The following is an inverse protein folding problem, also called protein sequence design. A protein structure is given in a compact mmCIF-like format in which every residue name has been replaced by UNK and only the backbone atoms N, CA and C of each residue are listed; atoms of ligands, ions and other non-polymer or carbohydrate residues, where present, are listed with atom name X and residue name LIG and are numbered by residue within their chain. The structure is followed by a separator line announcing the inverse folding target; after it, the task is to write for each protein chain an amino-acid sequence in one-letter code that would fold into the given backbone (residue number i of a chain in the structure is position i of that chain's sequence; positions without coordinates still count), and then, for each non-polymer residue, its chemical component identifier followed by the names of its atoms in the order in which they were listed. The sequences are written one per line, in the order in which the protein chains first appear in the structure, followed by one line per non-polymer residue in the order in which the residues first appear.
data_IF_431457052377
#
_entry.id   IF_431457052377
#
_cell.length_a   1.000
_cell.length_b   1.000
_cell.length_c   1.000
_cell.angle_alpha   90.00
_cell.angle_beta   90.00
_cell.angle_gamma   90.00
#
_symmetry.space_group_name_H-M   'P 1'
#
loop_
_entity.id
_entity.type
_entity.pdbx_description
1 polymer ?
#
# COMPACT_ATOMS: atom_id res chain seq x y z
N UNK A 1 10.87 10.60 0.32
CA UNK A 1 10.27 8.88 0.77
C UNK A 1 8.91 9.94 1.72
N UNK A 2 9.19 10.93 2.75
CA UNK A 2 8.00 10.80 3.72
C UNK A 2 7.04 12.13 3.38
N UNK A 3 7.55 12.73 1.88
CA UNK A 3 5.93 13.78 1.31
C UNK A 3 4.94 12.62 0.97
N UNK A 4 6.01 11.57 0.07
CA UNK A 4 4.73 10.55 -0.43
C UNK A 4 3.75 10.10 0.64
N UNK A 5 4.74 9.41 1.25
CA UNK A 5 3.61 8.55 2.59
C UNK A 5 2.57 9.76 3.23
N UNK A 6 2.86 10.92 3.55
CA UNK A 6 2.08 11.91 3.80
C UNK A 6 1.12 11.69 2.82
N UNK A 7 1.10 12.26 1.89
CA UNK A 7 -0.11 12.64 0.67
C UNK A 7 -0.83 10.69 0.55
N UNK A 8 0.05 10.01 0.91
CA UNK A 8 -1.29 8.97 0.43
C UNK A 8 -1.76 8.82 2.04
N UNK A 9 -1.14 9.13 3.01
CA UNK A 9 -1.80 8.93 4.10
C UNK A 9 -3.42 10.47 4.18
N UNK A 10 -3.06 11.12 3.47
CA UNK A 10 -3.72 12.67 3.62
C UNK A 10 -4.91 11.85 2.28
N UNK A 11 -4.63 11.10 1.48
CA UNK A 11 -5.58 10.58 0.37
C UNK A 11 -6.58 9.79 0.67
N UNK A 12 -6.13 8.85 1.92
CA UNK A 12 -6.68 7.87 2.56
C UNK A 12 -7.55 8.40 3.74
N UNK A 13 -7.04 9.49 4.32
CA UNK A 13 -7.95 10.02 5.34
C UNK A 13 -9.30 10.78 4.61
N UNK A 14 -9.16 11.55 3.26
CA UNK A 14 -9.95 12.58 2.72
C UNK A 14 -10.46 11.32 1.83
N UNK A 15 -10.61 9.94 2.27
CA UNK A 15 -11.22 9.11 0.90
C UNK A 15 -10.95 9.42 -0.56
N UNK A 16 -10.45 9.88 -0.46
CA UNK A 16 -9.94 10.42 -1.90
C UNK A 16 -8.95 8.86 -2.71
N UNK A 17 -10.09 7.72 -2.72
CA UNK A 17 -9.65 6.55 -3.78
C UNK A 17 -9.29 6.80 -5.12
N UNK A 18 -9.83 7.49 -5.67
CA UNK A 18 -9.71 7.84 -6.99
C UNK A 18 -8.30 8.57 -7.48
N UNK A 19 -7.93 9.25 -6.50
CA UNK A 19 -6.86 9.73 -6.60
C UNK A 19 -5.91 8.78 -6.92
N UNK A 20 -6.23 7.79 -5.80
CA UNK A 20 -4.60 6.95 -5.47
C UNK A 20 -4.74 5.93 -6.13
N UNK A 21 -6.00 5.82 -7.12
CA UNK A 21 -6.02 4.68 -8.17
C UNK A 21 -5.48 5.14 -9.56
N UNK A 22 -5.53 6.63 -9.51
CA UNK A 22 -4.91 7.25 -10.76
C UNK A 22 -3.40 7.54 -10.40
N UNK A 23 -2.84 7.41 -9.46
CA UNK A 23 -1.23 7.87 -9.37
C UNK A 23 -0.69 6.58 -10.10
N UNK A 24 0.44 7.07 -10.92
CA UNK A 24 1.14 6.51 -11.86
C UNK A 24 1.97 5.85 -11.26
N UNK A 25 1.76 4.54 -10.66
CA UNK A 25 1.79 3.52 -9.91
C UNK A 25 3.26 2.99 -10.57
N UNK A 26 2.78 2.61 -11.83
CA UNK A 26 4.01 1.84 -13.05
C UNK A 26 5.43 2.90 -13.22
N UNK A 27 5.37 4.08 -12.66
CA UNK A 27 7.03 5.13 -12.23
C UNK A 27 7.19 5.06 -11.40
N UNK A 28 7.20 4.18 -10.69
CA UNK A 28 7.57 4.41 -8.63
C UNK A 28 8.04 2.67 -8.88
N UNK A 29 9.83 2.67 -7.74
CA UNK A 29 10.08 1.63 -7.73
C UNK A 29 9.15 0.76 -7.22
N UNK A 30 9.30 -0.91 -7.45
CA UNK A 30 8.50 -1.62 -6.60
C UNK A 30 9.16 -1.30 -5.41
N UNK A 31 10.64 -1.57 -5.09
CA UNK A 31 11.31 -1.30 -3.23
C UNK A 31 10.79 -0.31 -2.58
N UNK A 32 10.16 1.29 -3.31
CA UNK A 32 10.18 2.14 -2.71
C UNK A 32 8.60 2.12 -2.06
N UNK A 33 7.61 1.56 -3.27
CA UNK A 33 6.52 1.35 -2.91
C UNK A 33 6.55 0.13 -1.81
N UNK A 34 6.69 -0.63 -1.64
CA UNK A 34 7.18 -1.84 -0.96
C UNK A 34 7.46 -1.06 1.28
N UNK A 35 8.70 -0.86 0.97
CA UNK A 35 8.92 0.60 2.11
C UNK A 35 7.97 1.30 2.46
N UNK A 36 7.38 2.07 1.58
CA UNK A 36 6.15 2.83 1.53
C UNK A 36 4.73 2.21 2.22
N UNK A 37 4.72 1.11 1.88
CA UNK A 37 3.45 0.16 2.18
C UNK A 37 3.73 -0.06 3.83
N UNK A 38 4.72 -0.70 4.15
CA UNK A 38 5.56 -1.67 5.33
C UNK A 38 5.26 0.30 6.35
N UNK A 39 5.39 1.02 6.18
CA UNK A 39 5.75 2.39 6.44
C UNK A 39 4.18 2.72 7.20
N UNK A 40 3.05 2.11 6.55
CA UNK A 40 1.61 2.89 7.03
C UNK A 40 1.19 2.01 7.99
N UNK A 41 0.44 2.18 8.80
CA UNK A 41 -0.21 1.83 9.70
C UNK A 41 -1.42 0.80 8.96
N UNK A 42 -1.90 -0.44 9.82
CA UNK A 42 -2.46 -1.27 9.66
C UNK A 42 -3.57 -1.16 9.01
N UNK A 43 -4.18 0.05 8.93
CA UNK A 43 -5.79 0.04 8.11
C UNK A 43 -5.66 0.59 6.63
N UNK A 44 -4.59 2.01 6.60
CA UNK A 44 -3.98 2.60 5.46
C UNK A 44 -3.62 1.63 4.87
N UNK A 45 -2.39 0.46 5.06
CA UNK A 45 -1.68 -0.55 4.58
C UNK A 45 -2.84 -0.99 3.67
N UNK A 46 -3.74 -2.13 4.38
CA UNK A 46 -5.00 -2.58 3.62
C UNK A 46 -5.60 -2.22 2.46
N UNK A 47 -5.80 -0.94 2.49
CA UNK A 47 -6.97 0.16 1.97
C UNK A 47 -5.71 0.49 0.88
N UNK A 48 -4.30 0.67 0.71
CA UNK A 48 -3.63 0.59 -0.03
C UNK A 48 -3.43 -0.12 -0.81
N UNK A 49 -3.38 -0.93 -0.30
CA UNK A 49 -2.39 -2.22 -0.97
C UNK A 49 -3.72 -2.74 -1.77
N UNK A 50 -5.33 -2.87 -1.40
CA UNK A 50 -6.39 -2.83 -2.29
C UNK A 50 -6.59 -2.20 -3.12
N UNK A 51 -6.08 -1.24 -3.32
CA UNK A 51 -6.27 0.04 -4.54
C UNK A 51 -5.35 -0.04 -5.30
N UNK A 52 -3.90 -0.65 -4.61
CA UNK A 52 -2.84 -0.89 -6.08
C UNK A 52 -3.41 -1.36 -7.49
N UNK A 53 -3.15 -0.77 -8.37
CA UNK A 53 -2.65 -1.47 -9.50
C UNK A 53 -2.73 -3.50 -9.55
N UNK A 54 -3.40 -4.28 -10.20
CA UNK A 54 -2.82 -5.66 -9.52
C UNK A 54 -1.63 -6.36 -9.94
N UNK A 55 -1.05 -5.54 -11.32
CA UNK A 55 0.15 -5.93 -11.43
C UNK A 55 1.30 -5.21 -10.68
N UNK A 56 1.01 -4.23 -9.88
CA UNK A 56 1.53 -3.64 -9.16
C UNK A 56 1.73 -3.86 -7.65
N UNK A 57 0.73 -4.64 -7.31
CA UNK A 57 0.12 -5.05 -6.30
C UNK A 57 1.10 -6.40 -5.90
N UNK A 58 1.33 -7.33 -7.19
CA UNK A 58 1.94 -8.42 -7.35
C UNK A 58 3.24 -8.23 -6.91
N UNK A 59 3.82 -7.20 -8.25
CA UNK A 59 5.28 -6.94 -7.81
C UNK A 59 5.65 -6.49 -6.21
N UNK A 60 4.82 -5.69 -5.83
CA UNK A 60 5.09 -4.96 -4.48
C UNK A 60 5.31 -6.51 -2.99
N UNK A 61 3.97 -7.48 -3.52
CA UNK A 61 4.11 -8.25 -2.58
C UNK A 61 5.24 -9.44 -2.62
N UNK A 62 5.54 -9.68 -4.01
CA UNK A 62 6.73 -10.27 -4.37
C UNK A 62 8.29 -9.76 -3.72
N UNK A 63 8.18 -8.31 -3.65
CA UNK A 63 9.31 -7.90 -2.92
C UNK A 63 9.29 -7.73 -1.61
N UNK A 64 8.15 -8.23 -0.96
CA UNK A 64 8.31 -7.90 0.40
C UNK A 64 8.29 -9.34 1.25
N UNK A 65 9.58 -9.26 2.37
CA UNK A 65 10.37 -10.16 2.96
C UNK A 65 9.15 -10.85 3.55
N UNK A 66 9.98 -12.26 3.76
CA UNK A 66 9.06 -13.00 4.42
C UNK A 66 8.04 -12.48 5.65
N UNK A 67 8.43 -11.92 6.18
CA UNK A 67 7.80 -11.40 7.67
C UNK A 67 6.76 -10.55 7.48
N UNK A 68 6.87 -9.33 6.70
CA UNK A 68 6.45 -8.55 6.04
C UNK A 68 4.80 -9.18 5.06
N UNK A 69 5.16 -9.81 4.13
CA UNK A 69 4.65 -10.44 3.86
C UNK A 69 3.30 -11.24 4.40
N UNK A 70 3.68 -12.30 5.66
CA UNK A 70 2.97 -12.56 6.92
C UNK A 70 2.09 -11.46 7.40
N UNK A 71 2.76 -10.36 7.44
CA UNK A 71 2.02 -9.02 8.73
C UNK A 71 0.77 -8.69 7.73
N UNK A 72 1.02 -8.87 6.34
CA UNK A 72 0.07 -7.95 4.96
C UNK A 72 -1.18 -8.49 4.73
N UNK A 73 -0.62 -10.48 4.91
CA UNK A 73 -1.99 -10.87 4.65
C UNK A 73 -2.20 -10.92 5.97
N UNK A 74 -2.42 -11.26 7.47
CA UNK A 74 -2.87 -11.26 8.43
C UNK A 74 -3.65 -9.70 8.93
N UNK A 75 -3.33 -8.33 8.12
CA UNK A 75 -3.82 -7.14 8.20
C UNK A 75 -4.58 -7.13 7.15
N UNK A 76 -4.92 -7.62 6.43
CA UNK A 76 -5.87 -8.22 5.12
C UNK A 76 -7.40 -9.23 5.57
N UNK A 77 -6.92 -10.33 6.40
CA UNK A 77 -7.66 -11.05 7.18
C UNK A 77 -8.51 -10.72 7.96
N UNK A 78 -7.64 -9.57 8.78
CA UNK A 78 -8.50 -8.90 10.04
C UNK A 78 -9.69 -7.99 9.74
N UNK A 79 -10.68 -8.65 8.45
CA UNK A 79 -12.01 -7.78 8.10
C UNK A 79 -12.52 -8.60 8.90
N UNK A 80 -12.70 -9.25 10.49
CA UNK A 80 -13.78 -9.90 11.23
C UNK A 80 -13.51 -9.32 12.88
N UNK A 81 -14.02 -8.25 12.77
CA UNK A 81 -15.07 -7.97 14.15
C UNK A 81 -15.89 -7.24 14.27
#
# INVERSE_FOLDING_TARGET
MEELREQISNLINQQLWNQLRQLAWDDYLIPDVASLLIGLNKADRVILFRLLPRPVATAVFSYLEKEDRNALLKDLTNEET
#
